data_IF_067020281426
#
_entry.id   IF_067020281426
#
_cell.length_a   1.000
_cell.length_b   1.000
_cell.length_c   1.000
_cell.angle_alpha   90.00
_cell.angle_beta   90.00
_cell.angle_gamma   90.00
#
_symmetry.space_group_name_H-M   'P 1'
#
loop_
_entity.id
_entity.type
_entity.pdbx_description
1 polymer ?
#
# COMPACT_ATOMS: atom_id res chain seq x y z
N UNK A 1 17.05 -17.40 44.48
CA UNK A 1 17.67 -17.22 43.44
C UNK A 1 17.05 -18.44 42.64
N UNK A 2 15.79 -19.59 42.73
CA UNK A 2 15.28 -20.54 42.30
C UNK A 2 14.34 -20.15 41.03
N UNK A 3 13.41 -18.96 41.27
CA UNK A 3 12.20 -18.39 40.64
C UNK A 3 12.54 -17.36 39.53
N UNK A 4 13.96 -16.88 39.54
CA UNK A 4 14.33 -15.82 38.52
C UNK A 4 14.59 -16.98 37.04
N UNK A 5 15.24 -17.88 37.56
CA UNK A 5 16.00 -19.01 36.58
C UNK A 5 14.88 -19.38 35.54
N UNK A 6 13.62 -20.08 36.37
CA UNK A 6 12.76 -20.18 35.58
C UNK A 6 11.79 -19.49 34.99
N UNK A 7 11.95 -17.68 35.03
CA UNK A 7 11.05 -16.76 34.13
C UNK A 7 11.81 -16.62 32.76
N UNK A 8 13.31 -16.55 33.14
CA UNK A 8 14.43 -16.70 31.81
C UNK A 8 14.27 -17.92 30.83
N UNK A 9 14.12 -18.77 31.71
CA UNK A 9 13.87 -19.85 30.36
C UNK A 9 12.62 -19.67 29.95
N UNK A 10 11.52 -19.74 30.50
CA UNK A 10 10.39 -19.55 29.90
C UNK A 10 10.42 -18.30 28.62
N UNK A 11 10.72 -17.28 29.01
CA UNK A 11 10.77 -16.09 28.07
C UNK A 11 11.80 -16.72 26.71
N UNK A 12 13.12 -17.34 26.67
CA UNK A 12 14.14 -18.01 25.74
C UNK A 12 13.41 -18.86 24.96
N UNK A 13 12.65 -19.62 25.91
CA UNK A 13 11.68 -20.74 24.76
C UNK A 13 10.36 -19.96 24.28
N UNK A 14 9.67 -19.18 24.71
CA UNK A 14 8.60 -18.68 23.96
C UNK A 14 9.32 -17.49 22.73
N UNK A 15 10.87 -16.81 22.71
CA UNK A 15 11.53 -16.19 21.96
C UNK A 15 11.73 -17.46 20.81
N UNK A 16 12.26 -18.54 20.87
CA UNK A 16 12.92 -19.37 20.27
C UNK A 16 11.95 -20.30 19.80
N UNK A 17 10.07 -20.58 19.97
CA UNK A 17 9.12 -20.91 19.40
C UNK A 17 8.45 -20.35 18.48
N UNK A 18 8.71 -18.68 18.65
CA UNK A 18 8.14 -17.82 17.68
C UNK A 18 9.20 -18.19 16.49
N UNK A 19 10.39 -17.82 16.91
CA UNK A 19 11.28 -17.73 15.93
C UNK A 19 11.04 -19.54 14.56
N UNK A 20 11.05 -20.56 15.60
CA UNK A 20 11.04 -21.64 15.20
C UNK A 20 9.78 -22.06 14.21
N UNK A 21 8.70 -21.16 14.52
CA UNK A 21 7.14 -21.56 13.97
C UNK A 21 7.38 -20.95 12.60
N UNK A 22 8.19 -19.66 12.69
CA UNK A 22 8.14 -18.89 11.31
C UNK A 22 9.17 -20.03 10.10
N UNK A 23 10.32 -20.59 10.76
CA UNK A 23 11.01 -21.48 10.02
C UNK A 23 10.51 -22.77 9.70
N UNK A 24 9.71 -22.84 10.65
CA UNK A 24 9.21 -24.50 9.94
C UNK A 24 7.76 -24.63 9.07
N UNK A 25 7.04 -22.89 9.30
CA UNK A 25 6.48 -22.53 7.85
C UNK A 25 6.85 -22.76 6.57
N UNK A 26 7.88 -21.84 6.85
CA UNK A 26 8.38 -21.55 4.98
C UNK A 26 8.71 -23.38 4.75
N UNK A 27 9.93 -23.80 5.63
CA UNK A 27 10.62 -25.47 5.38
C UNK A 27 9.13 -26.21 4.98
N UNK A 28 7.70 -25.74 5.06
CA UNK A 28 6.39 -26.76 5.22
C UNK A 28 6.36 -26.44 3.75
N UNK A 29 6.78 -25.49 3.05
CA UNK A 29 6.39 -24.57 2.05
C UNK A 29 7.73 -24.47 0.55
N UNK A 30 8.66 -24.96 1.36
CA UNK A 30 10.38 -24.91 0.52
C UNK A 30 10.60 -25.72 -0.63
N UNK A 31 9.63 -27.06 -0.40
CA UNK A 31 9.33 -28.00 -1.92
C UNK A 31 8.52 -27.20 -2.86
N UNK A 32 7.39 -26.25 -2.47
CA UNK A 32 6.64 -26.24 -3.13
C UNK A 32 7.18 -25.15 -4.57
N UNK A 33 7.55 -25.28 -5.59
CA UNK A 33 7.93 -24.21 -7.05
C UNK A 33 6.87 -23.30 -6.50
N UNK A 34 7.59 -22.18 -7.03
CA UNK A 34 7.21 -20.91 -7.43
C UNK A 34 5.40 -20.78 -8.36
N UNK A 35 4.47 -20.01 -7.72
CA UNK A 35 3.19 -20.04 -8.26
C UNK A 35 3.37 -19.43 -9.55
N UNK A 36 4.31 -19.99 -10.54
CA UNK A 36 4.56 -19.41 -11.74
C UNK A 36 3.14 -18.80 -12.73
N UNK A 37 2.82 -17.22 -12.53
CA UNK A 37 1.96 -16.89 -13.58
C UNK A 37 2.72 -17.00 -15.11
N UNK A 38 3.48 -16.02 -15.35
CA UNK A 38 4.12 -15.61 -16.80
C UNK A 38 5.90 -15.31 -16.39
N UNK A 39 6.83 -16.13 -17.45
CA UNK A 39 7.82 -15.70 -17.54
C UNK A 39 8.79 -17.12 -17.11
N UNK A 40 10.13 -16.55 -17.01
CA UNK A 40 11.36 -17.68 -17.85
C UNK A 40 11.78 -18.27 -15.92
N UNK A 41 11.65 -19.45 -15.66
CA UNK A 41 11.85 -19.74 -14.33
C UNK A 41 13.20 -19.70 -14.03
N UNK A 42 14.04 -19.83 -15.09
CA UNK A 42 15.37 -19.79 -14.78
C UNK A 42 16.25 -18.29 -14.47
N UNK A 43 15.72 -17.10 -14.12
CA UNK A 43 15.92 -16.11 -13.97
C UNK A 43 17.38 -15.71 -13.04
N UNK A 44 18.65 -15.29 -12.94
CA UNK A 44 19.25 -15.29 -12.07
C UNK A 44 20.21 -13.86 -12.19
N UNK A 45 20.41 -13.50 -11.07
CA UNK A 45 21.13 -12.17 -10.88
C UNK A 45 22.57 -12.30 -9.99
N UNK A 46 23.69 -12.29 -10.90
CA UNK A 46 25.07 -12.49 -9.80
C UNK A 46 25.56 -13.89 -9.77
N UNK A 47 24.60 -14.94 -10.20
CA UNK A 47 24.92 -16.31 -10.41
C UNK A 47 23.75 -16.95 -9.46
N UNK A 48 23.15 -16.05 -8.52
CA UNK A 48 21.78 -16.69 -7.92
C UNK A 48 21.02 -16.74 -8.82
N UNK A 49 19.96 -17.81 -8.48
CA UNK A 49 18.83 -17.83 -9.26
C UNK A 49 17.91 -17.09 -7.99
N UNK A 50 17.32 -16.34 -9.04
CA UNK A 50 16.19 -15.38 -8.32
C UNK A 50 15.38 -15.72 -7.16
N UNK A 51 14.52 -17.18 -7.09
CA UNK A 51 13.51 -17.55 -6.46
C UNK A 51 14.21 -18.26 -5.07
N UNK A 52 15.50 -18.35 -5.30
CA UNK A 52 16.73 -18.94 -3.76
C UNK A 52 16.59 -17.69 -3.34
N UNK A 53 17.07 -16.25 -3.98
CA UNK A 53 17.29 -15.35 -3.71
C UNK A 53 15.91 -14.32 -2.69
N UNK A 54 14.78 -14.99 -3.17
CA UNK A 54 13.17 -13.90 -2.58
C UNK A 54 12.96 -15.29 -1.67
N UNK A 55 13.30 -16.69 -1.64
CA UNK A 55 13.07 -17.57 -0.57
C UNK A 55 13.84 -16.80 0.84
N UNK A 56 15.70 -16.59 0.37
CA UNK A 56 16.11 -15.95 1.11
C UNK A 56 15.75 -15.03 2.68
N UNK A 57 15.44 -14.04 1.02
CA UNK A 57 14.61 -12.79 1.89
C UNK A 57 13.82 -13.25 2.62
N UNK A 58 12.50 -13.57 2.19
CA UNK A 58 11.54 -14.16 2.81
C UNK A 58 11.67 -14.56 4.35
N UNK A 59 12.72 -15.38 4.54
CA UNK A 59 13.05 -16.29 5.76
C UNK A 59 13.83 -15.24 6.77
N UNK A 60 14.30 -14.52 5.96
CA UNK A 60 15.51 -13.53 6.98
C UNK A 60 14.28 -12.43 7.74
N UNK A 61 13.72 -11.79 6.51
CA UNK A 61 12.81 -10.69 7.22
C UNK A 61 10.96 -11.45 7.68
N UNK A 62 11.08 -12.90 7.97
CA UNK A 62 9.84 -13.52 8.78
C UNK A 62 8.55 -13.29 7.41
N UNK A 63 8.72 -13.02 6.16
CA UNK A 63 7.71 -13.12 5.15
C UNK A 63 6.83 -14.10 4.68
N UNK A 64 5.71 -14.15 5.22
CA UNK A 64 5.17 -15.47 4.70
C UNK A 64 4.48 -15.55 3.46
N UNK A 65 4.27 -14.81 2.91
CA UNK A 65 4.24 -14.34 1.41
C UNK A 65 4.41 -13.39 0.70
N UNK A 66 4.58 -13.79 -0.75
CA UNK A 66 4.88 -12.28 -1.92
C UNK A 66 4.15 -12.60 -2.96
N UNK A 67 4.26 -11.78 -3.90
CA UNK A 67 4.47 -11.85 -5.59
C UNK A 67 5.36 -11.00 -6.03
N UNK A 68 5.95 -11.49 -6.40
CA UNK A 68 7.38 -10.81 -7.47
C UNK A 68 6.45 -10.22 -8.72
N UNK A 69 7.00 -9.01 -9.52
CA UNK A 69 7.12 -8.95 -10.82
C UNK A 69 8.33 -8.44 -11.11
N UNK A 70 8.86 -8.97 -12.22
CA UNK A 70 10.28 -8.43 -12.72
C UNK A 70 10.12 -7.55 -14.08
N UNK A 71 10.21 -6.54 -14.60
CA UNK A 71 9.29 -5.64 -15.51
C UNK A 71 10.68 -5.17 -16.05
N UNK A 72 11.08 -5.74 -17.64
CA UNK A 72 11.77 -5.11 -18.79
C UNK A 72 11.33 -4.84 -19.19
N UNK A 73 11.12 -3.31 -19.66
CA UNK A 73 10.44 -3.12 -21.32
C UNK A 73 11.15 -3.56 -22.77
N UNK A 74 10.34 -4.10 -23.31
CA UNK A 74 9.09 -4.60 -23.64
C UNK A 74 8.74 -5.47 -22.83
N UNK A 75 9.58 -6.47 -22.09
CA UNK A 75 9.25 -7.73 -21.55
C UNK A 75 8.61 -7.66 -20.25
N UNK A 76 7.85 -8.98 -19.65
CA UNK A 76 7.61 -9.73 -18.43
C UNK A 76 8.49 -10.40 -17.90
N UNK A 77 9.94 -10.72 -17.86
CA UNK A 77 10.69 -11.77 -17.67
C UNK A 77 10.03 -12.59 -16.92
N UNK A 78 9.59 -12.06 -15.75
CA UNK A 78 8.83 -12.84 -14.50
C UNK A 78 7.95 -12.40 -14.11
N UNK A 79 6.92 -13.01 -13.36
CA UNK A 79 5.35 -12.69 -12.43
C UNK A 79 5.86 -14.02 -11.37
N UNK A 80 5.82 -14.62 -10.38
CA UNK A 80 5.46 -15.69 -9.35
C UNK A 80 5.37 -14.94 -8.23
N UNK A 81 4.35 -16.21 -7.31
CA UNK A 81 3.88 -16.13 -5.61
C UNK A 81 4.88 -16.83 -5.35
N UNK A 82 5.01 -16.35 -3.98
CA UNK A 82 6.19 -17.45 -3.27
C UNK A 82 5.14 -17.40 -1.60
N UNK A 83 5.50 -18.65 -1.29
CA UNK A 83 5.10 -19.03 -0.14
C UNK A 83 3.44 -18.66 0.18
N UNK A 84 2.94 -18.14 1.26
CA UNK A 84 1.06 -18.01 1.46
C UNK A 84 0.82 -16.81 1.83
N UNK A 85 -0.69 -16.99 1.17
CA UNK A 85 -1.53 -15.96 1.84
C UNK A 85 -2.17 -16.06 2.66
N UNK A 86 -2.28 -17.05 3.31
CA UNK A 86 -3.35 -17.49 4.40
C UNK A 86 -2.07 -18.43 5.47
N UNK A 87 -1.78 -18.04 6.42
CA UNK A 87 -0.83 -18.86 7.46
C UNK A 87 -1.99 -20.29 8.27
N UNK A 88 -2.88 -19.97 8.38
CA UNK A 88 -3.80 -21.25 8.89
C UNK A 88 -4.66 -21.97 7.49
N UNK A 89 -4.84 -21.60 6.24
CA UNK A 89 -5.32 -22.31 5.01
C UNK A 89 -4.10 -22.83 4.31
N UNK A 90 -3.21 -22.23 4.28
CA UNK A 90 -1.92 -22.71 3.81
C UNK A 90 -1.95 -22.03 2.16
N UNK A 91 -3.23 -21.43 1.59
CA UNK A 91 -3.48 -20.92 0.29
C UNK A 91 -2.37 -20.18 -0.07
N UNK A 92 -1.50 -20.69 -1.45
CA UNK A 92 -0.08 -19.97 -1.96
C UNK A 92 -0.28 -19.00 -2.68
N UNK A 93 0.27 -17.93 -2.39
CA UNK A 93 0.66 -16.97 -2.83
C UNK A 93 0.73 -17.26 -4.43
N UNK A 94 0.44 -16.56 -5.60
CA UNK A 94 -0.16 -16.75 -6.93
C UNK A 94 0.31 -14.74 -7.30
N UNK A 95 0.37 -15.32 -9.03
CA UNK A 95 0.49 -13.95 -9.93
C UNK A 95 -0.42 -12.91 -9.93
N UNK A 96 -2.02 -13.83 -9.54
CA UNK A 96 -3.17 -13.45 -9.01
C UNK A 96 -3.54 -12.60 -8.11
N UNK A 97 -2.75 -13.10 -6.94
CA UNK A 97 -3.12 -12.60 -5.17
C UNK A 97 -3.25 -10.90 -5.35
N UNK A 98 -4.45 -10.94 -4.66
CA UNK A 98 -4.53 -9.02 -4.51
C UNK A 98 -3.47 -8.85 -3.18
N UNK A 99 -2.92 -7.93 -3.46
CA UNK A 99 -2.05 -7.27 -2.59
C UNK A 99 -2.90 -5.89 -2.41
N UNK A 100 -2.75 -5.67 -0.94
CA UNK A 100 -2.95 -4.14 -0.53
C UNK A 100 -1.57 -3.06 -0.83
N UNK A 101 -1.88 -2.43 -2.16
CA UNK A 101 -0.74 -1.58 -2.23
C UNK A 101 -0.45 -0.41 -1.78
N UNK A 102 -1.56 -0.10 -0.83
CA UNK A 102 -1.25 1.12 0.43
C UNK A 102 -0.49 2.34 -0.25
N UNK A 103 0.26 3.40 0.32
CA UNK A 103 0.66 4.65 -0.37
C UNK A 103 1.28 4.78 -1.78
N UNK A 104 1.43 3.45 -2.51
CA UNK A 104 1.80 3.55 -3.60
C UNK A 104 0.23 3.76 -4.99
N UNK A 105 -0.92 3.69 -4.30
CA UNK A 105 -2.50 3.82 -4.73
C UNK A 105 -1.95 5.47 -5.00
N UNK A 106 -1.22 6.09 -4.27
CA UNK A 106 -1.31 7.76 -4.61
C UNK A 106 -0.52 7.82 -6.14
N UNK A 107 0.16 6.75 -6.96
CA UNK A 107 0.37 7.09 -8.01
C UNK A 107 -0.81 7.19 -8.97
N UNK A 108 -1.76 6.69 -8.50
CA UNK A 108 -3.18 6.62 -9.86
C UNK A 108 -3.71 7.96 -9.42
N UNK A 109 -3.88 8.65 -8.16
CA UNK A 109 -4.14 9.74 -7.89
C UNK A 109 -3.32 11.11 -8.56
N UNK A 110 -1.88 10.58 -8.50
CA UNK A 110 -0.78 11.30 -9.49
C UNK A 110 -1.15 11.43 -10.70
N UNK A 111 -1.76 10.44 -11.68
CA UNK A 111 -1.85 10.28 -13.12
C UNK A 111 -3.60 10.54 -13.28
N UNK A 112 -4.28 10.73 -12.52
CA UNK A 112 -5.29 11.70 -12.62
C UNK A 112 -5.56 13.08 -12.42
N UNK A 113 -4.66 13.70 -11.61
CA UNK A 113 -4.32 15.32 -12.12
C UNK A 113 -3.50 15.54 -13.33
N UNK A 114 -2.64 14.18 -13.68
CA UNK A 114 -1.57 14.47 -14.71
C UNK A 114 -3.09 14.63 -15.85
N UNK A 115 -3.78 13.75 -16.05
CA UNK A 115 -5.00 13.50 -16.98
C UNK A 115 -5.75 14.89 -17.00
N UNK A 116 -6.12 15.66 -15.90
CA UNK A 116 -6.66 16.50 -15.42
C UNK A 116 -5.90 17.69 -16.06
N UNK A 117 -4.84 17.66 -15.54
CA UNK A 117 -3.69 18.90 -16.42
C UNK A 117 -4.23 18.87 -18.03
N UNK A 118 -3.67 17.69 -18.31
CA UNK A 118 -3.39 17.60 -19.98
C UNK A 118 -5.09 18.21 -20.70
N UNK A 119 -6.41 18.13 -19.71
CA UNK A 119 -7.40 18.55 -20.49
C UNK A 119 -7.61 19.90 -20.27
N UNK A 120 -6.38 20.92 -19.35
CA UNK A 120 -7.06 21.79 -19.72
C UNK A 120 -7.30 22.52 -18.19
N UNK A 121 -7.79 21.38 -17.21
CA UNK A 121 -9.04 21.64 -16.57
C UNK A 121 -8.28 22.01 -15.01
N UNK A 122 -7.22 21.96 -14.75
CA UNK A 122 -6.48 22.09 -13.75
C UNK A 122 -5.29 22.83 -14.37
N UNK A 123 -4.10 23.68 -13.28
CA UNK A 123 -2.77 23.99 -13.52
C UNK A 123 -2.28 23.36 -12.60
N UNK A 124 -1.18 22.98 -12.71
CA UNK A 124 -0.18 22.13 -11.54
C UNK A 124 0.33 23.28 -10.30
N UNK A 125 0.45 24.79 -10.47
CA UNK A 125 1.03 25.71 -10.10
C UNK A 125 -0.50 26.40 -9.50
N UNK A 126 -1.97 26.06 -9.67
CA UNK A 126 -3.04 26.27 -8.81
C UNK A 126 -2.75 26.09 -7.70
N UNK A 127 -3.09 27.50 -6.83
CA UNK A 127 -3.74 27.19 -5.30
C UNK A 127 -4.21 26.45 -4.81
N UNK A 128 -4.30 25.81 -3.97
CA UNK A 128 -5.54 24.66 -4.20
C UNK A 128 -6.69 24.84 -2.82
N UNK A 129 -6.60 26.63 -2.65
CA UNK A 129 -7.43 27.55 -2.69
C UNK A 129 -8.34 27.69 -3.67
N UNK A 130 -8.13 28.07 -4.55
CA UNK A 130 -9.25 27.90 -5.99
C UNK A 130 -10.29 27.02 -6.08
N UNK A 131 -9.90 25.25 -5.61
CA UNK A 131 -10.65 24.17 -5.55
C UNK A 131 -11.31 24.20 -4.28
N UNK A 132 -10.89 24.50 -3.10
CA UNK A 132 -11.06 23.99 -1.85
C UNK A 132 -11.28 25.26 -0.93
N UNK A 133 -12.68 25.09 -1.00
CA UNK A 133 -12.73 26.80 -0.24
C UNK A 133 -12.82 26.19 1.71
N UNK A 134 -13.03 24.82 1.76
CA UNK A 134 -13.33 24.35 3.36
C UNK A 134 -12.05 24.39 4.24
N UNK A 135 -10.72 24.67 3.93
CA UNK A 135 -9.53 24.47 4.26
C UNK A 135 -8.71 25.00 4.98
N UNK A 136 -7.92 25.34 6.00
CA UNK A 136 -7.31 26.27 6.46
C UNK A 136 -6.68 27.61 5.80
N UNK A 137 -6.99 29.11 6.01
CA UNK A 137 -6.52 29.58 5.24
C UNK A 137 -4.70 29.70 4.51
N UNK A 138 -4.04 29.24 5.79
CA UNK A 138 -2.22 29.00 5.28
C UNK A 138 -1.93 27.88 4.43
N UNK A 139 -3.33 27.01 3.84
CA UNK A 139 -2.92 25.86 2.98
C UNK A 139 -3.55 26.96 1.62
N UNK A 140 -4.40 27.53 1.44
CA UNK A 140 -4.79 28.31 0.53
C UNK A 140 -3.54 28.47 -0.61
N UNK A 141 -3.18 28.96 -0.39
CA UNK A 141 -1.84 29.42 -1.19
C UNK A 141 -0.88 28.31 -1.56
N UNK A 142 -0.89 26.92 -1.48
CA UNK A 142 -0.17 25.84 -1.50
C UNK A 142 -0.68 25.24 -2.85
N UNK A 143 0.35 24.68 -4.28
CA UNK A 143 -0.10 24.61 -5.08
C UNK A 143 -0.32 22.97 -5.20
N UNK A 144 -0.80 22.68 -6.14
CA UNK A 144 -1.41 21.12 -6.58
C UNK A 144 -0.15 20.56 -6.84
N UNK A 145 1.07 21.24 -7.22
CA UNK A 145 2.50 20.57 -7.36
C UNK A 145 3.12 20.42 -6.22
N UNK A 146 3.25 20.82 -5.41
CA UNK A 146 3.50 21.22 -3.94
C UNK A 146 2.65 19.77 -3.03
N UNK A 147 1.54 19.38 -3.40
CA UNK A 147 0.89 18.70 -2.76
C UNK A 147 1.43 16.57 -3.76
N UNK A 148 1.37 16.96 -5.10
CA UNK A 148 1.91 15.86 -5.51
C UNK A 148 3.39 14.98 -5.07
N UNK A 149 4.35 16.62 -4.68
CA UNK A 149 5.59 16.54 -4.03
C UNK A 149 5.68 16.13 -3.09
N UNK A 150 4.91 15.91 -2.02
CA UNK A 150 4.80 16.08 -0.12
C UNK A 150 5.62 17.23 -0.21
N UNK A 151 5.63 18.47 -0.49
CA UNK A 151 6.64 19.36 -0.04
C UNK A 151 5.33 20.64 0.44
N UNK A 152 4.47 19.90 0.80
CA UNK A 152 3.32 20.79 1.21
C UNK A 152 3.50 21.55 2.99
N UNK A 153 4.19 20.78 3.22
CA UNK A 153 4.50 20.88 4.69
C UNK A 153 3.33 20.84 5.99
N UNK A 154 1.76 20.30 5.14
CA UNK A 154 0.74 19.76 5.90
C UNK A 154 0.84 18.71 6.50
N UNK A 155 0.83 18.58 8.07
CA UNK A 155 0.87 17.09 8.51
C UNK A 155 -0.09 16.21 8.18
N UNK A 156 0.66 15.42 8.81
CA UNK A 156 0.17 13.46 8.15
C UNK A 156 -1.21 13.24 9.12
N UNK A 157 -2.60 13.18 8.91
CA UNK A 157 -3.55 12.70 9.86
C UNK A 157 -3.58 11.40 9.84
N UNK A 158 -3.00 10.59 9.90
CA UNK A 158 -2.53 8.99 10.17
C UNK A 158 -1.72 9.06 11.53
N UNK A 159 -1.07 10.21 11.34
CA UNK A 159 -0.11 10.73 12.51
C UNK A 159 -0.84 11.10 14.18
N UNK A 160 -2.17 11.39 14.04
CA UNK A 160 -2.77 11.91 15.26
C UNK A 160 -3.58 10.97 15.74
N UNK A 161 -3.18 11.37 16.95
CA UNK A 161 -4.16 10.72 18.11
C UNK A 161 -5.31 10.39 17.93
N UNK A 162 -5.72 9.08 17.75
CA UNK A 162 -6.68 8.24 17.63
C UNK A 162 -7.59 8.17 16.02
N UNK A 163 -6.38 8.46 15.11
CA UNK A 163 -6.78 8.00 14.15
C UNK A 163 -7.12 6.15 13.89
N UNK A 164 -8.06 5.76 13.56
CA UNK A 164 -7.93 4.66 13.40
C UNK A 164 -8.48 4.01 12.25
N UNK A 165 -7.59 3.34 11.59
CA UNK A 165 -7.13 3.29 9.75
C UNK A 165 -8.60 1.90 9.37
N UNK A 166 -8.98 1.18 10.55
CA UNK A 166 -10.29 0.65 10.26
C UNK A 166 -11.68 1.46 10.30
N UNK A 167 -11.15 2.67 10.88
CA UNK A 167 -13.11 3.31 10.69
C UNK A 167 -13.39 4.01 9.22
N UNK A 168 -14.26 4.16 9.31
CA UNK A 168 -14.86 5.17 7.78
C UNK A 168 -14.95 6.63 7.94
N UNK A 169 -14.12 7.36 7.78
CA UNK A 169 -13.46 8.54 7.83
C UNK A 169 -14.37 9.32 6.47
N UNK A 170 -15.09 10.64 7.20
CA UNK A 170 -15.41 11.21 5.74
C UNK A 170 -14.07 12.43 5.49
N UNK A 171 -13.83 12.48 4.07
CA UNK A 171 -12.82 14.02 4.12
C UNK A 171 -12.12 15.02 4.62
N UNK A 172 -13.69 15.12 5.05
CA UNK A 172 -14.01 16.79 5.78
C UNK A 172 -13.04 16.24 7.62
N UNK A 173 -13.49 15.28 8.05
CA UNK A 173 -13.13 14.81 9.46
C UNK A 173 -11.56 14.38 9.39
N UNK A 174 -10.93 13.91 8.40
CA UNK A 174 -9.66 13.50 8.64
C UNK A 174 -8.77 15.34 8.49
N UNK A 175 -9.10 16.11 7.59
CA UNK A 175 -8.67 17.36 7.19
C UNK A 175 -8.69 18.21 9.14
N UNK A 176 -10.11 18.26 9.56
CA UNK A 176 -10.20 18.84 10.70
C UNK A 176 -8.99 18.08 12.20
N UNK A 177 -8.92 17.14 11.69
CA UNK A 177 -7.67 16.30 12.27
C UNK A 177 -6.35 17.29 12.34
N UNK A 178 -6.22 17.85 11.40
CA UNK A 178 -4.72 18.26 11.21
C UNK A 178 -4.76 19.66 11.12
N UNK A 179 -6.18 20.11 10.59
CA UNK A 179 -5.96 21.78 10.44
C UNK A 179 -5.73 22.82 11.61
N UNK A 180 -5.62 22.44 12.96
CA UNK A 180 -4.92 23.34 13.46
C UNK A 180 -3.59 23.16 13.58
N UNK A 181 -3.26 22.29 13.01
CA UNK A 181 -1.70 21.94 13.00
C UNK A 181 -0.68 22.87 12.31
N UNK A 182 0.02 23.75 13.02
CA UNK A 182 1.14 24.86 11.94
C UNK A 182 1.98 23.80 10.96
N UNK A 183 1.95 24.63 9.96
CA UNK A 183 2.54 23.45 8.93
C UNK A 183 4.22 23.34 9.32
N UNK A 184 5.02 22.14 9.18
CA UNK A 184 5.91 21.43 9.65
C UNK A 184 7.37 21.99 9.01
N UNK A 185 7.19 22.87 7.54
CA UNK A 185 7.90 23.65 6.81
C UNK A 185 7.52 24.63 6.17
N UNK A 186 7.99 25.82 5.81
CA UNK A 186 7.41 26.44 4.12
C UNK A 186 7.45 25.97 3.18
N UNK A 187 5.86 25.44 2.54
CA UNK A 187 5.04 25.19 1.39
C UNK A 187 6.73 25.54 0.35
N UNK A 188 7.35 23.75 -0.38
CA UNK A 188 8.04 24.28 -1.34
C UNK A 188 9.63 24.44 -0.64
N UNK A 189 10.27 24.03 0.86
CA UNK A 189 11.53 24.37 1.17
C UNK A 189 11.87 22.79 1.56
N UNK A 190 10.45 22.04 1.75
CA UNK A 190 11.12 20.55 2.22
C UNK A 190 10.58 19.28 1.89
N UNK A 191 10.60 18.12 1.95
CA UNK A 191 10.05 16.83 1.29
C UNK A 191 9.16 16.31 2.69
N UNK A 192 8.32 16.15 2.64
CA UNK A 192 7.83 14.79 3.98
C UNK A 192 5.98 14.68 3.53
N UNK A 193 6.78 12.85 3.78
CA UNK A 193 5.23 12.51 2.65
C UNK A 193 3.88 12.63 4.15
N UNK A 194 3.16 12.97 3.54
CA UNK A 194 1.62 12.97 4.00
C UNK A 194 0.39 12.56 3.44
N UNK A 195 -0.02 11.72 4.30
CA UNK A 195 -1.66 11.43 3.69
C UNK A 195 -2.43 12.31 3.39
N UNK A 196 -2.80 13.66 4.27
CA UNK A 196 -3.26 14.55 4.12
C UNK A 196 -3.17 15.29 2.60
N UNK A 197 -1.81 15.29 1.96
CA UNK A 197 -2.15 16.04 0.30
C UNK A 197 -2.38 15.39 -0.56
N UNK A 198 -2.51 13.95 -0.42
CA UNK A 198 -3.15 13.40 -1.39
C UNK A 198 -4.91 12.92 -1.06
N UNK A 199 -5.61 13.02 0.39
CA UNK A 199 -7.10 13.26 0.68
C UNK A 199 -7.41 14.38 -0.24
N UNK A 200 -6.41 15.92 -0.14
CA UNK A 200 -6.70 16.78 -0.80
C UNK A 200 -6.52 16.92 -2.15
N UNK A 201 -5.84 16.48 -2.75
CA UNK A 201 -5.35 16.07 -4.64
C UNK A 201 -7.21 15.16 -4.68
N UNK A 202 -7.47 14.18 -4.29
CA UNK A 202 -8.91 13.58 -4.24
C UNK A 202 -10.07 14.38 -4.39
N UNK A 203 -10.06 15.05 -3.43
CA UNK A 203 -10.82 16.00 -3.50
C UNK A 203 -11.43 17.18 -4.88
N UNK A 204 -9.59 17.48 -5.25
CA UNK A 204 -9.37 18.20 -6.50
C UNK A 204 -9.78 17.76 -7.56
N UNK A 205 -9.61 16.47 -7.75
CA UNK A 205 -9.88 15.53 -8.51
C UNK A 205 -11.84 15.35 -8.93
N UNK A 206 -12.30 15.48 -8.21
CA UNK A 206 -13.71 15.03 -7.50
C UNK A 206 -14.53 16.47 -8.19
N UNK A 207 -13.79 17.50 -7.78
CA UNK A 207 -14.26 18.92 -8.26
C UNK A 207 -13.67 18.83 -9.83
N UNK A 208 -12.94 19.33 -9.92
CA UNK A 208 -12.49 19.36 -11.78
C UNK A 208 -12.93 18.06 -12.69
N UNK A 209 -13.10 16.75 -12.22
CA UNK A 209 -13.45 15.76 -12.53
C UNK A 209 -14.86 15.56 -12.98
N UNK A 210 -15.73 16.46 -12.17
CA UNK A 210 -17.44 16.04 -11.77
C UNK A 210 -17.87 14.49 -11.70
N UNK A 211 -16.57 14.27 -10.71
CA UNK A 211 -17.39 12.67 -10.16
C UNK A 211 -16.43 12.05 -9.74
N UNK A 212 -16.91 11.05 -8.66
CA UNK A 212 -16.11 10.93 -7.21
C UNK A 212 -14.97 10.32 -7.74
N UNK A 213 -14.09 10.39 -6.94
CA UNK A 213 -12.37 9.26 -7.54
C UNK A 213 -11.82 8.22 -7.91
N UNK A 214 -13.04 7.39 -6.84
CA UNK A 214 -12.88 5.91 -7.36
C UNK A 214 -13.37 6.21 -9.03
N UNK A 215 -14.93 6.55 -9.31
CA UNK A 215 -15.18 6.13 -10.96
C UNK A 215 -14.20 6.78 -11.49
N UNK A 216 -13.71 8.36 -11.49
CA UNK A 216 -12.45 8.91 -12.20
C UNK A 216 -11.42 7.91 -12.52
N UNK A 217 -10.79 7.00 -11.60
CA UNK A 217 -9.62 5.98 -11.56
C UNK A 217 -9.81 4.79 -12.26
N UNK A 218 -11.42 4.54 -12.02
CA UNK A 218 -11.75 3.06 -12.87
C UNK A 218 -11.82 3.08 -13.98
N UNK A 219 -12.95 4.61 -14.87
CA UNK A 219 -13.36 4.71 -15.68
C UNK A 219 -11.84 4.82 -16.63
N UNK A 220 -10.82 5.81 -16.37
CA UNK A 220 -9.93 6.15 -16.90
C UNK A 220 -8.54 6.10 -16.43
N UNK A 221 -8.54 4.62 -16.01
CA UNK A 221 -7.20 4.00 -15.86
C UNK A 221 -7.36 2.69 -15.64
N UNK A 222 -8.31 2.24 -14.71
CA UNK A 222 -8.73 0.62 -14.45
C UNK A 222 -8.89 -0.12 -15.59
N UNK A 223 -10.43 0.26 -16.48
CA UNK A 223 -11.15 0.43 -17.18
C UNK A 223 -10.37 0.15 -18.78
N UNK A 224 -9.64 1.54 -18.48
CA UNK A 224 -9.05 1.80 -20.26
C UNK A 224 -8.08 1.21 -20.50
N UNK A 225 -6.76 0.90 -19.60
CA UNK A 225 -5.66 -0.22 -19.21
C UNK A 225 -6.26 -1.45 -19.05
N UNK A 226 -7.63 -2.07 -19.04
CA UNK A 226 -7.81 -3.77 -18.84
C UNK A 226 -7.33 -4.04 -17.61
N UNK A 227 -7.45 -3.57 -16.24
CA UNK A 227 -6.51 -4.03 -15.20
C UNK A 227 -7.64 -4.32 -14.68
N UNK A 228 -7.58 -5.99 -15.11
CA UNK A 228 -8.83 -6.62 -14.78
C UNK A 228 -8.69 -7.46 -12.88
N UNK A 229 -7.19 -6.89 -12.47
CA UNK A 229 -6.99 -7.09 -10.92
C UNK A 229 -7.04 -6.37 -10.24
N UNK A 230 -7.14 -4.91 -10.35
CA UNK A 230 -6.91 -3.96 -9.86
C UNK A 230 -8.39 -3.52 -9.15
N UNK A 231 -8.65 -3.26 -8.31
CA UNK A 231 -9.73 -3.15 -7.65
C UNK A 231 -9.69 -2.02 -6.09
N UNK A 232 -10.72 -1.39 -5.93
CA UNK A 232 -10.59 -0.39 -4.73
C UNK A 232 -11.04 -1.40 -3.58
N UNK A 233 -10.54 -1.05 -2.71
CA UNK A 233 -11.30 -2.00 -1.36
C UNK A 233 -12.67 -2.19 -1.04
N UNK A 234 -13.21 -1.23 -1.27
CA UNK A 234 -15.01 -1.27 -1.26
C UNK A 234 -15.90 -2.27 -2.33
N UNK A 235 -14.97 -2.69 -3.64
CA UNK A 235 -15.40 -3.30 -5.11
C UNK A 235 -15.23 -5.00 -4.58
N UNK A 236 -14.29 -5.37 -3.46
CA UNK A 236 -13.80 -6.42 -2.82
C UNK A 236 -14.47 -7.39 -2.92
N UNK A 237 -15.58 -7.02 -2.29
CA UNK A 237 -17.29 -8.16 -1.93
C UNK A 237 -17.28 -8.70 -3.41
N UNK A 238 -17.34 -7.68 -4.40
CA UNK A 238 -18.16 -8.38 -5.72
C UNK A 238 -17.22 -8.82 -6.52
N UNK A 239 -15.79 -9.18 -6.46
CA UNK A 239 -14.49 -10.38 -6.81
C UNK A 239 -14.93 -11.41 -6.43
N UNK A 240 -15.16 -12.44 -7.41
CA UNK A 240 -15.13 -13.67 -7.53
C UNK A 240 -13.85 -14.50 -7.01
N UNK A 241 -14.17 -15.16 -5.79
CA UNK A 241 -12.97 -15.62 -5.24
C UNK A 241 -12.01 -16.76 -6.24
N UNK A 242 -12.74 -17.51 -6.81
CA UNK A 242 -12.36 -18.44 -7.75
C UNK A 242 -11.29 -17.69 -9.02
N UNK A 243 -11.24 -16.02 -8.95
CA UNK A 243 -10.69 -15.78 -10.30
C UNK A 243 -9.57 -14.72 -9.55
N UNK A 244 -9.47 -15.04 -8.38
CA UNK A 244 -8.23 -14.36 -7.74
C UNK A 244 -7.74 -14.58 -6.24
N UNK A 245 -6.65 -14.53 -5.81
CA UNK A 245 -6.42 -15.29 -4.69
C UNK A 245 -6.21 -14.37 -3.67
N UNK A 246 -6.80 -14.04 -2.34
CA UNK A 246 -7.05 -13.00 -1.90
C UNK A 246 -6.19 -13.07 -0.55
N UNK A 247 -5.12 -11.97 -0.01
CA UNK A 247 -4.79 -12.49 1.17
C UNK A 247 -5.22 -12.67 2.58
N UNK A 248 -5.51 -13.41 3.17
CA UNK A 248 -6.24 -14.22 3.94
C UNK A 248 -5.82 -13.67 5.53
N UNK A 249 -5.08 -14.90 6.49
CA UNK A 249 -4.93 -14.30 7.73
C UNK A 249 -3.43 -13.71 7.58
N UNK A 250 -3.06 -13.37 6.53
CA UNK A 250 -1.53 -12.56 6.96
C UNK A 250 -1.79 -11.27 7.46
N UNK A 251 -2.35 -11.02 6.79
CA UNK A 251 -3.03 -9.33 7.71
C UNK A 251 -3.61 -9.64 9.54
N UNK A 252 -4.15 -11.10 9.70
CA UNK A 252 -4.80 -10.86 11.10
C UNK A 252 -3.28 -11.32 12.10
N UNK A 253 -2.31 -11.44 11.95
CA UNK A 253 -1.13 -11.92 12.33
C UNK A 253 -0.47 -10.68 12.47
N UNK A 254 -0.57 -9.02 11.90
CA UNK A 254 -0.42 -8.36 12.30
C UNK A 254 -0.91 -7.24 12.49
N UNK A 255 -2.53 -7.53 12.43
CA UNK A 255 -3.68 -6.92 13.72
C UNK A 255 -3.39 -6.91 14.97
N UNK A 256 -2.70 -8.03 15.64
CA UNK A 256 -2.23 -7.66 17.38
C UNK A 256 -1.03 -6.69 17.46
N UNK A 257 -0.68 -6.33 16.11
CA UNK A 257 0.06 -5.23 16.51
C UNK A 257 -0.26 -3.57 16.04
N UNK A 258 -1.84 -3.49 16.16
CA UNK A 258 -2.29 -2.07 14.89
C UNK A 258 -1.33 -1.23 14.18
N UNK A 259 -0.42 -2.08 13.07
CA UNK A 259 0.43 -1.64 12.08
C UNK A 259 -0.13 -1.80 10.96
N UNK A 260 -1.36 -2.60 9.88
CA UNK A 260 -1.50 -2.53 9.07
C UNK A 260 -2.96 -3.07 8.80
N UNK A 261 -2.99 -2.25 8.02
CA UNK A 261 -4.60 -1.64 7.73
C UNK A 261 -5.05 -1.17 6.36
N UNK A 262 -6.09 -1.77 5.65
CA UNK A 262 -6.41 -1.21 4.25
C UNK A 262 -6.57 0.22 4.14
N UNK A 263 -5.92 0.79 3.35
CA UNK A 263 -6.85 2.01 2.86
C UNK A 263 -8.04 1.83 2.31
#
# INVERSE_FOLDING_TARGET
>A
MKKNLLILVALLTSATISAQNGGTIMKKYENQLPQAGRGNVHVAYQGKAIDQMIYDFMEEQGIPGMTLAIVQAPYIPRVAGYGVTDLEKGNLAAAKTLWPIGPISQGYAAVAVMQLYEKGKLDLNDPIGKYLKDIPENWKPISILQLMQHSSGIADYRNEKGFDVSADYRPEQLIETVAAIPLAFAPGTDVKQSATNFLLLTSIIEKTGKMPYHDFVKKYQIDYLGLKQTFFGKDLAKVKQEDVTLTGNVHQTFKKDKDYINP
#
